data_IF_891208775774
#
_entry.id   IF_891208775774
#
_cell.length_a   1.000
_cell.length_b   1.000
_cell.length_c   1.000
_cell.angle_alpha   90.00
_cell.angle_beta   90.00
_cell.angle_gamma   90.00
#
_symmetry.space_group_name_H-M   'P 1'
#
loop_
_entity.id
_entity.type
_entity.pdbx_description
1 polymer ?
#
# COMPACT_ATOMS: atom_id res chain seq x y z
N UNK A 1 -1.36 -9.88 21.24
CA UNK A 1 -0.34 -10.43 20.75
C UNK A 1 0.98 -9.62 20.67
N UNK A 2 0.87 -8.99 20.07
CA UNK A 2 2.21 -8.11 20.19
C UNK A 2 3.11 -7.98 21.64
N UNK A 3 2.22 -7.36 22.52
CA UNK A 3 2.08 -6.69 23.85
C UNK A 3 2.55 -7.66 24.40
N UNK A 4 1.64 -9.25 24.40
CA UNK A 4 1.88 -10.36 25.29
C UNK A 4 3.43 -10.78 24.93
N UNK A 5 3.89 -10.91 23.64
CA UNK A 5 5.20 -11.35 23.23
C UNK A 5 6.35 -10.48 23.64
N UNK A 6 5.95 -9.16 23.44
CA UNK A 6 7.29 -8.33 24.32
C UNK A 6 7.13 -8.98 26.05
N UNK A 7 5.76 -9.27 26.52
CA UNK A 7 6.20 -9.90 27.81
C UNK A 7 6.60 -10.70 28.02
N UNK A 8 7.13 -11.82 27.33
CA UNK A 8 8.08 -12.57 27.58
C UNK A 8 6.64 -14.17 27.24
N UNK A 9 5.25 -13.64 26.78
CA UNK A 9 4.67 -14.97 26.49
C UNK A 9 5.11 -15.88 25.14
N UNK A 10 5.47 -16.68 25.41
CA UNK A 10 5.83 -17.46 24.51
C UNK A 10 4.91 -18.19 23.30
N UNK A 11 3.52 -18.08 24.09
CA UNK A 11 2.45 -18.81 22.41
C UNK A 11 2.83 -17.56 21.47
N UNK A 12 2.20 -16.19 22.31
CA UNK A 12 2.49 -15.11 21.94
C UNK A 12 3.65 -14.67 20.62
N UNK A 13 4.80 -15.32 21.53
CA UNK A 13 6.12 -15.25 20.48
C UNK A 13 6.15 -16.11 19.31
N UNK A 14 5.47 -16.97 19.33
CA UNK A 14 5.60 -18.26 18.28
C UNK A 14 4.47 -17.56 17.38
N UNK A 15 3.29 -17.08 18.03
CA UNK A 15 2.07 -16.56 16.52
C UNK A 15 2.72 -15.33 16.05
N UNK A 16 3.64 -14.82 16.33
CA UNK A 16 4.21 -13.53 15.61
C UNK A 16 5.59 -14.13 14.98
N UNK A 17 6.41 -15.16 15.46
CA UNK A 17 7.39 -15.91 14.19
C UNK A 17 6.79 -16.84 13.21
N UNK A 18 5.53 -17.28 13.12
CA UNK A 18 4.20 -17.95 12.33
C UNK A 18 4.41 -16.88 11.42
N UNK A 19 4.11 -15.37 11.99
CA UNK A 19 3.31 -14.47 10.94
C UNK A 19 4.25 -14.28 9.86
N UNK A 20 5.62 -13.94 10.67
CA UNK A 20 6.92 -13.51 10.02
C UNK A 20 6.99 -14.33 8.87
N UNK A 21 7.27 -15.89 9.21
CA UNK A 21 7.46 -16.72 8.00
C UNK A 21 6.38 -16.48 7.40
N UNK A 22 5.35 -16.67 7.41
CA UNK A 22 4.19 -16.51 6.34
C UNK A 22 3.97 -15.44 5.44
N UNK A 23 4.76 -14.29 5.93
CA UNK A 23 4.93 -12.98 5.34
C UNK A 23 6.28 -12.92 4.48
N UNK A 24 7.31 -13.96 4.67
CA UNK A 24 8.53 -13.77 3.67
C UNK A 24 7.99 -15.46 2.74
N UNK A 25 7.84 -16.20 3.05
CA UNK A 25 6.78 -16.92 1.84
C UNK A 25 6.00 -16.94 0.76
N UNK A 26 5.13 -15.69 1.24
CA UNK A 26 4.32 -15.19 0.24
C UNK A 26 5.28 -13.95 -0.53
N UNK A 27 6.45 -13.60 0.06
CA UNK A 27 6.81 -12.33 -0.49
C UNK A 27 8.02 -13.05 -2.05
N UNK A 28 8.22 -14.58 -1.05
CA UNK A 28 9.58 -15.15 -2.13
C UNK A 28 8.19 -15.77 -3.15
N UNK A 29 7.36 -16.52 -3.22
CA UNK A 29 6.26 -16.82 -3.82
C UNK A 29 6.24 -15.54 -5.12
N UNK A 30 5.57 -14.77 -4.77
CA UNK A 30 5.47 -13.37 -5.63
C UNK A 30 6.30 -13.13 -6.12
N UNK A 31 7.99 -13.36 -5.41
CA UNK A 31 8.77 -13.27 -6.61
C UNK A 31 9.62 -14.22 -7.32
N UNK A 32 9.36 -15.28 -7.15
CA UNK A 32 9.52 -16.53 -7.86
C UNK A 32 8.81 -16.62 -9.52
N UNK A 33 7.33 -15.79 -9.17
CA UNK A 33 5.95 -15.59 -9.96
C UNK A 33 6.35 -14.31 -10.85
N UNK A 34 7.11 -13.18 -10.55
CA UNK A 34 7.24 -11.94 -11.29
C UNK A 34 8.98 -11.64 -11.61
N UNK A 35 9.66 -12.65 -11.24
CA UNK A 35 11.01 -11.95 -11.08
C UNK A 35 11.84 -13.02 -12.45
N UNK A 36 13.04 -12.28 -12.84
CA UNK A 36 13.64 -12.65 -13.90
C UNK A 36 15.18 -13.49 -13.05
N UNK A 37 16.03 -13.64 -13.60
CA UNK A 37 17.33 -13.83 -12.78
C UNK A 37 18.26 -13.09 -12.06
N UNK A 38 17.61 -11.83 -11.84
CA UNK A 38 17.93 -10.63 -11.00
C UNK A 38 17.22 -10.82 -9.87
N UNK A 39 18.19 -10.13 -8.51
CA UNK A 39 17.45 -9.65 -7.51
C UNK A 39 16.42 -8.89 -7.52
N UNK A 40 15.22 -9.41 -7.19
CA UNK A 40 14.00 -7.97 -7.26
C UNK A 40 13.93 -7.49 -5.80
N UNK A 41 13.84 -6.56 -6.34
CA UNK A 41 13.72 -4.74 -5.10
C UNK A 41 12.64 -5.56 -4.19
N UNK A 42 12.22 -5.20 -2.81
CA UNK A 42 11.06 -5.01 -2.30
C UNK A 42 11.27 -4.45 -1.19
N UNK A 43 10.07 -3.39 -0.57
CA UNK A 43 9.65 -2.29 0.49
C UNK A 43 9.04 -2.89 1.25
N UNK A 44 9.23 -3.06 2.68
CA UNK A 44 8.94 -3.56 3.47
C UNK A 44 7.41 -2.62 3.75
N UNK A 45 6.20 -1.94 3.74
CA UNK A 45 5.11 -1.24 4.32
C UNK A 45 3.78 -1.54 4.96
N UNK A 46 3.02 -0.77 5.67
CA UNK A 46 2.13 -1.33 6.65
C UNK A 46 1.95 -1.34 7.65
N UNK A 47 1.06 -1.00 8.61
CA UNK A 47 1.06 -0.56 10.21
C UNK A 47 1.95 -1.64 10.98
N UNK A 48 2.11 -3.20 10.57
CA UNK A 48 2.65 -4.01 11.23
C UNK A 48 4.49 -3.56 11.10
N UNK A 49 5.23 -3.06 10.49
CA UNK A 49 6.18 -2.47 10.79
C UNK A 49 6.60 -1.66 11.66
N UNK A 50 5.66 -1.04 12.07
CA UNK A 50 5.84 0.07 13.51
C UNK A 50 6.29 -1.38 15.17
N UNK A 51 5.89 -2.58 14.69
CA UNK A 51 6.23 -3.65 15.90
C UNK A 51 7.80 -3.76 15.48
N UNK A 52 8.32 -3.17 14.80
CA UNK A 52 10.06 -3.10 15.12
C UNK A 52 10.37 -4.74 14.47
N UNK A 53 11.89 -4.69 15.52
CA UNK A 53 11.81 -6.30 15.76
C UNK A 53 11.31 -7.24 16.05
N UNK A 54 10.30 -6.87 17.22
CA UNK A 54 10.17 -7.85 17.26
C UNK A 54 9.09 -9.15 16.64
N UNK A 55 8.44 -7.92 14.97
CA UNK A 55 8.06 -8.59 13.80
C UNK A 55 9.43 -8.57 12.72
N UNK A 56 10.01 -7.66 12.57
CA UNK A 56 11.20 -7.33 11.66
C UNK A 56 12.16 -8.34 11.58
N UNK A 57 12.82 -8.61 12.93
CA UNK A 57 13.60 -9.45 13.15
C UNK A 57 13.51 -10.84 12.90
N UNK A 58 12.10 -11.65 13.14
CA UNK A 58 12.17 -13.01 12.66
C UNK A 58 11.88 -12.91 11.10
N UNK A 59 11.08 -11.94 10.59
CA UNK A 59 10.99 -11.70 8.85
C UNK A 59 12.03 -11.97 7.88
N UNK A 60 13.14 -10.85 8.92
CA UNK A 60 14.63 -10.75 8.22
C UNK A 60 15.21 -11.90 8.15
N UNK A 61 15.23 -12.74 9.30
CA UNK A 61 16.13 -14.35 9.57
C UNK A 61 15.04 -15.20 8.27
N UNK A 62 14.02 -15.02 7.98
CA UNK A 62 12.82 -15.93 7.47
C UNK A 62 13.27 -15.51 5.77
N UNK A 63 13.89 -14.58 5.47
CA UNK A 63 14.16 -13.89 4.52
C UNK A 63 15.84 -14.23 3.98
N UNK A 64 16.57 -14.18 4.94
CA UNK A 64 17.72 -14.67 4.39
C UNK A 64 18.25 -16.15 4.33
N UNK A 65 17.02 -17.07 4.91
CA UNK A 65 17.40 -18.30 4.48
C UNK A 65 16.82 -19.24 3.58
N UNK A 66 16.03 -18.29 3.01
CA UNK A 66 15.34 -18.27 1.77
C UNK A 66 16.57 -18.15 0.12
N UNK A 67 16.42 -19.18 -0.47
CA UNK A 67 17.15 -19.36 -1.78
C UNK A 67 16.69 -18.43 -2.94
N UNK A 68 16.76 -16.97 -2.63
CA UNK A 68 16.27 -15.81 -4.00
C UNK A 68 16.72 -14.91 -3.60
N UNK A 69 16.83 -13.45 -4.82
CA UNK A 69 18.21 -12.72 -4.25
C UNK A 69 16.85 -11.61 -4.24
N UNK A 70 15.72 -11.33 -3.07
CA UNK A 70 15.19 -10.13 -2.45
C UNK A 70 15.62 -9.37 -2.06
N UNK A 71 15.84 -8.10 -2.67
CA UNK A 71 16.26 -7.18 -2.10
C UNK A 71 15.61 -6.19 -1.36
N UNK A 72 15.74 -6.04 -0.23
CA UNK A 72 14.82 -5.13 1.08
C UNK A 72 15.44 -3.77 1.11
N UNK A 73 14.74 -3.05 0.83
CA UNK A 73 14.91 -1.31 0.35
C UNK A 73 13.66 -0.64 0.96
N UNK A 74 14.03 0.55 1.45
CA UNK A 74 13.28 1.58 2.18
C UNK A 74 12.14 1.98 0.91
N UNK A 75 10.69 2.16 1.30
CA UNK A 75 9.81 2.61 -0.10
C UNK A 75 10.44 3.91 0.04
N UNK A 76 9.62 4.46 -1.51
CA UNK A 76 10.15 6.09 -2.07
C UNK A 76 9.33 6.75 -1.66
N UNK A 77 8.62 6.58 -0.73
CA UNK A 77 7.36 7.45 -0.03
C UNK A 77 6.34 7.04 0.65
N UNK A 78 4.70 7.75 0.59
CA UNK A 78 4.18 6.85 1.98
C UNK A 78 3.04 6.90 0.75
N UNK A 79 2.30 5.39 1.18
CA UNK A 79 1.08 5.05 0.41
C UNK A 79 0.39 6.49 -0.40
N UNK A 80 0.16 7.38 0.33
CA UNK A 80 -0.72 8.36 0.31
C UNK A 80 -0.04 9.21 -1.34
N UNK A 81 1.27 8.96 -1.03
CA UNK A 81 2.18 9.56 -2.78
C UNK A 81 2.07 8.68 -3.80
N UNK A 82 1.83 7.35 -3.84
CA UNK A 82 1.62 6.55 -4.90
C UNK A 82 0.01 6.55 -5.10
N UNK A 83 -0.83 6.64 -4.32
CA UNK A 83 -2.28 7.37 -4.72
C UNK A 83 -2.87 8.06 -5.55
N UNK A 84 -1.85 9.27 -5.07
CA UNK A 84 -1.85 10.73 -5.60
C UNK A 84 -0.86 10.20 -7.29
N UNK A 85 -0.38 9.78 -7.36
CA UNK A 85 0.00 9.98 -8.37
C UNK A 85 -0.70 8.58 -9.56
N UNK A 86 -1.21 7.38 -8.88
CA UNK A 86 -2.50 6.61 -9.81
C UNK A 86 -3.46 7.88 -9.73
N UNK A 87 -3.60 8.88 -9.03
CA UNK A 87 -5.16 9.98 -9.12
C UNK A 87 -4.93 10.83 -10.48
N UNK A 88 -4.01 10.99 -10.50
CA UNK A 88 -3.26 12.27 -11.24
C UNK A 88 -2.79 12.16 -12.55
N UNK A 89 -2.14 10.97 -12.82
CA UNK A 89 -0.78 10.80 -14.02
C UNK A 89 -1.38 9.21 -14.36
N UNK A 90 -1.82 9.67 -15.50
CA UNK A 90 -2.64 8.68 -16.69
C UNK A 90 -1.19 7.76 -17.66
N UNK A 91 0.04 8.26 -17.32
CA UNK A 91 0.86 7.91 -18.48
C UNK A 91 1.97 6.43 -17.53
N UNK A 92 0.95 6.24 -16.04
CA UNK A 92 1.39 5.04 -15.38
C UNK A 92 1.42 3.28 -15.66
N UNK A 93 2.18 2.76 -15.62
CA UNK A 93 2.00 1.36 -16.03
C UNK A 93 0.82 0.45 -15.82
N UNK A 94 0.12 1.22 -14.62
CA UNK A 94 -0.77 0.52 -13.98
C UNK A 94 -2.47 1.32 -14.26
N UNK A 95 -2.32 2.40 -15.38
CA UNK A 95 -3.45 3.07 -15.50
C UNK A 95 -4.73 2.21 -16.27
N UNK A 96 -4.50 0.97 -16.60
CA UNK A 96 -5.54 0.25 -17.10
C UNK A 96 -6.73 -0.43 -15.95
N UNK A 97 -5.69 -0.39 -14.41
CA UNK A 97 -6.74 -0.80 -13.68
C UNK A 97 -6.92 0.70 -12.57
N UNK A 98 -6.73 1.55 -13.37
CA UNK A 98 -7.37 2.63 -12.47
C UNK A 98 -8.89 3.00 -12.54
N UNK A 99 -9.66 3.17 -11.70
CA UNK A 99 -11.08 3.74 -11.63
C UNK A 99 -10.82 5.11 -11.13
N UNK A 100 -11.31 5.77 -11.89
CA UNK A 100 -11.68 7.42 -11.40
C UNK A 100 -12.85 7.51 -11.11
N UNK A 101 -13.39 7.83 -10.04
CA UNK A 101 -15.32 8.35 -9.77
C UNK A 101 -15.19 9.80 -9.42
N UNK A 102 -15.77 10.16 -10.74
CA UNK A 102 -16.05 11.56 -10.74
C UNK A 102 -17.62 11.70 -9.68
N UNK A 103 -17.62 12.69 -9.22
CA UNK A 103 -19.36 12.93 -8.57
C UNK A 103 -19.81 13.64 -10.18
N UNK A 104 -20.64 13.07 -11.05
CA UNK A 104 -21.11 13.95 -11.83
C UNK A 104 -21.83 15.52 -11.11
N UNK A 105 -21.02 16.49 -11.96
CA UNK A 105 -21.44 18.05 -11.85
C UNK A 105 -22.82 18.17 -12.39
N UNK A 106 -23.37 17.83 -11.67
CA UNK A 106 -24.68 18.24 -11.74
C UNK A 106 -24.73 19.96 -12.28
N UNK A 107 -24.43 20.37 -13.82
CA UNK A 107 -24.10 21.83 -14.07
C UNK A 107 -24.95 22.65 -13.05
N UNK A 108 -24.58 23.49 -12.63
CA UNK A 108 -25.18 24.75 -11.15
C UNK A 108 -26.12 25.47 -12.50
N UNK A 109 -27.79 25.09 -12.37
CA UNK A 109 -28.41 26.00 -13.23
C UNK A 109 -28.57 27.30 -12.61
N UNK A 110 -27.65 28.07 -13.53
CA UNK A 110 -27.19 29.64 -12.99
C UNK A 110 -29.05 30.12 -12.96
N UNK A 111 -29.46 30.32 -11.93
CA UNK A 111 -30.82 30.98 -11.73
C UNK A 111 -31.12 32.36 -12.83
N UNK A 112 -31.94 32.03 -14.03
CA UNK A 112 -32.11 33.27 -14.83
C UNK A 112 -32.68 34.47 -13.94
N UNK A 113 -32.00 35.42 -13.87
CA UNK A 113 -32.78 36.79 -13.16
C UNK A 113 -34.07 37.33 -13.94
N UNK A 114 -35.32 37.32 -13.11
CA UNK A 114 -36.49 37.64 -13.68
C UNK A 114 -35.86 39.19 -14.45
N UNK A 115 -36.89 39.35 -15.56
CA UNK A 115 -36.63 40.43 -16.58
C UNK A 115 -37.48 41.34 -16.17
N UNK A 116 -37.48 42.63 -16.04
CA UNK A 116 -37.28 43.79 -15.54
C UNK A 116 -38.79 43.94 -16.74
N UNK A 117 -40.17 44.54 -16.27
CA UNK A 117 -41.08 45.08 -17.28
C UNK A 117 -41.29 45.84 -17.39
N UNK A 118 -41.38 46.40 -18.67
CA UNK A 118 -40.91 48.02 -19.53
C UNK A 118 -41.90 49.09 -18.30
N UNK A 119 -41.66 50.05 -18.34
CA UNK A 119 -42.51 51.17 -17.27
C UNK A 119 -43.38 52.12 -18.59
N UNK A 120 -44.81 51.99 -18.21
CA UNK A 120 -45.71 52.18 -18.73
C UNK A 120 -45.64 54.12 -18.84
N UNK A 121 -45.83 54.48 -20.26
CA UNK A 121 -46.06 56.31 -19.54
C UNK A 121 -47.64 56.03 -20.38
#
# INVERSE_FOLDING_TARGET
VARAAAAGDDTAAGIVRRAAAALAETALTAARRTGGADALPVALTGGLTGLGDLLLGPLRASLADAPGPLLVRAPLGEPLDGARLLALDQALPHESHVVRAGRPTTTPTVPTRPATPPAAA
#
